data_IF_955801811896
#
_entry.id   IF_955801811896
#
_cell.length_a   1.000
_cell.length_b   1.000
_cell.length_c   1.000
_cell.angle_alpha   90.00
_cell.angle_beta   90.00
_cell.angle_gamma   90.00
#
_symmetry.space_group_name_H-M   'P 1'
#
loop_
_entity.id
_entity.type
_entity.pdbx_description
1 polymer ?
#
# COMPACT_ATOMS: atom_id res chain seq x y z
N UNK A 1 -22.11 -0.35 -5.85
CA UNK A 1 -21.06 0.86 -6.76
C UNK A 1 -21.71 0.89 -8.03
N UNK A 2 -21.97 1.60 -8.48
CA UNK A 2 -22.07 1.66 -10.06
C UNK A 2 -20.71 2.18 -11.10
N UNK A 3 -21.20 1.26 -12.08
CA UNK A 3 -19.53 1.53 -12.41
C UNK A 3 -18.73 2.93 -13.20
N UNK A 4 -19.59 3.42 -13.44
CA UNK A 4 -19.13 4.94 -13.47
C UNK A 4 -18.43 5.50 -12.12
N UNK A 5 -19.11 5.41 -11.18
CA UNK A 5 -18.92 5.39 -9.78
C UNK A 5 -17.10 4.89 -9.17
N UNK A 6 -17.20 3.75 -9.59
CA UNK A 6 -16.00 2.68 -9.25
C UNK A 6 -14.71 3.57 -9.86
N UNK A 7 -15.28 3.39 -11.72
CA UNK A 7 -14.24 4.37 -12.51
C UNK A 7 -13.98 5.56 -12.52
N UNK A 8 -14.51 6.57 -11.62
CA UNK A 8 -13.74 7.46 -11.24
C UNK A 8 -13.11 7.29 -9.68
N UNK A 9 -13.86 6.62 -8.82
CA UNK A 9 -12.88 5.90 -7.94
C UNK A 9 -11.34 5.61 -7.64
N UNK A 10 -11.44 4.66 -8.68
CA UNK A 10 -10.23 4.00 -9.67
C UNK A 10 -9.04 5.27 -9.95
N UNK A 11 -10.01 5.77 -10.89
CA UNK A 11 -9.17 6.73 -11.39
C UNK A 11 -8.46 7.94 -10.60
N UNK A 12 -9.63 8.35 -9.55
CA UNK A 12 -8.61 9.08 -8.28
C UNK A 12 -7.58 8.96 -7.81
N UNK A 13 -7.35 7.21 -7.45
CA UNK A 13 -6.60 6.94 -6.55
C UNK A 13 -5.25 5.74 -7.17
N UNK A 14 -5.35 5.95 -8.69
CA UNK A 14 -4.99 5.06 -9.71
C UNK A 14 -3.68 5.49 -9.09
N UNK A 15 -2.67 6.81 -8.47
CA UNK A 15 -1.41 6.10 -8.49
C UNK A 15 -1.03 6.11 -7.05
N UNK A 16 -2.04 5.33 -6.67
CA UNK A 16 -1.86 4.74 -4.90
C UNK A 16 -1.94 3.28 -5.31
N UNK A 17 -2.59 2.74 -6.37
CA UNK A 17 -3.07 1.58 -6.30
C UNK A 17 -2.05 0.80 -7.38
N UNK A 18 -1.73 -0.67 -7.15
CA UNK A 18 -1.10 -1.38 -8.11
C UNK A 18 -1.64 -1.54 -9.38
N UNK A 19 -0.91 -1.28 -10.53
CA UNK A 19 -1.83 -1.78 -12.21
C UNK A 19 -2.09 -2.54 -12.81
N UNK A 20 -1.29 -3.77 -12.09
CA UNK A 20 -1.62 -4.79 -12.45
C UNK A 20 -2.98 -5.60 -11.92
N UNK A 21 -3.32 -4.75 -10.89
CA UNK A 21 -4.60 -5.43 -9.88
C UNK A 21 -5.72 -4.24 -10.59
N UNK A 22 -5.69 -3.33 -10.53
CA UNK A 22 -6.82 -2.72 -11.11
C UNK A 22 -7.81 -2.83 -11.29
N UNK A 23 -8.33 -4.15 -12.07
CA UNK A 23 -8.91 -4.59 -12.87
C UNK A 23 -9.80 -5.54 -12.05
N UNK A 24 -8.80 -6.24 -11.09
CA UNK A 24 -9.45 -7.52 -10.02
C UNK A 24 -9.94 -6.18 -8.97
N UNK A 25 -9.76 -5.00 -8.84
CA UNK A 25 -10.12 -4.10 -7.92
C UNK A 25 -11.78 -3.45 -8.41
N UNK A 26 -11.54 -3.78 -9.39
CA UNK A 26 -12.96 -3.18 -10.27
C UNK A 26 -14.20 -4.32 -10.12
N UNK A 27 -13.60 -5.40 -10.48
CA UNK A 27 -14.57 -6.65 -10.49
C UNK A 27 -14.97 -6.79 -8.79
N UNK A 28 -13.86 -6.45 -7.62
CA UNK A 28 -14.70 -6.46 -6.37
C UNK A 28 -15.38 -5.79 -6.50
N UNK A 29 -15.19 -4.19 -6.41
CA UNK A 29 -15.95 -3.03 -6.34
C UNK A 29 -17.20 -3.23 -7.13
N UNK A 30 -17.65 -3.47 -7.85
CA UNK A 30 -18.53 -3.77 -8.53
C UNK A 30 -19.64 -5.02 -8.03
N UNK A 31 -18.95 -6.06 -7.44
CA UNK A 31 -19.28 -7.15 -6.92
C UNK A 31 -19.74 -6.74 -5.39
N UNK A 32 -19.24 -5.82 -4.85
CA UNK A 32 -19.29 -5.31 -3.39
C UNK A 32 -20.86 -4.19 -3.05
N UNK A 33 -21.60 -5.31 -2.02
CA UNK A 33 -22.42 -4.32 -1.32
C UNK A 33 -22.07 -2.59 -0.82
N UNK A 34 -23.22 -1.82 -1.30
CA UNK A 34 -23.08 -0.85 -0.26
C UNK A 34 -22.49 -0.47 0.51
N UNK A 35 -22.48 -1.27 1.72
CA UNK A 35 -21.64 -0.85 2.90
C UNK A 35 -20.15 -1.06 2.84
N UNK A 36 -19.82 -2.70 1.87
CA UNK A 36 -18.09 -2.59 1.73
C UNK A 36 -17.72 -1.89 0.78
N UNK A 37 -18.59 -0.90 -0.20
CA UNK A 37 -18.08 -0.01 -0.59
C UNK A 37 -17.77 1.07 -0.39
N UNK A 38 -18.89 1.65 0.75
CA UNK A 38 -18.36 2.94 1.63
C UNK A 38 -17.12 2.85 2.35
N UNK A 39 -17.26 1.67 3.34
CA UNK A 39 -15.90 1.37 3.66
C UNK A 39 -14.86 1.07 2.86
N UNK A 40 -14.14 0.86 1.83
CA UNK A 40 -13.30 0.80 1.04
C UNK A 40 -13.57 2.36 0.66
N UNK A 41 -14.27 3.14 0.20
CA UNK A 41 -13.84 4.47 0.10
C UNK A 41 -13.03 5.53 1.61
N UNK A 42 -13.93 4.40 2.58
CA UNK A 42 -13.30 5.62 3.72
C UNK A 42 -11.70 5.18 4.01
N UNK A 43 -10.93 3.77 3.55
CA UNK A 43 -9.67 3.73 3.80
C UNK A 43 -8.54 4.53 3.25
N UNK A 44 -7.70 5.58 4.12
CA UNK A 44 -6.93 6.23 3.69
C UNK A 44 -5.95 5.28 3.05
N UNK A 45 -5.60 5.71 1.62
CA UNK A 45 -4.74 4.88 0.75
C UNK A 45 -3.52 5.63 1.45
N UNK A 46 -2.59 4.84 1.44
CA UNK A 46 -0.96 5.69 1.68
C UNK A 46 -0.41 5.81 0.76
N UNK A 47 0.52 7.09 0.16
CA UNK A 47 1.03 7.17 -1.08
C UNK A 47 2.31 7.24 -0.91
N UNK A 48 2.62 6.55 -2.15
CA UNK A 48 4.11 5.67 -2.59
C UNK A 48 5.51 6.63 -2.38
N UNK A 49 5.05 8.21 -2.59
CA UNK A 49 6.07 9.08 -2.56
C UNK A 49 6.37 9.42 -0.92
N UNK A 50 5.39 9.40 0.10
CA UNK A 50 5.43 9.27 1.21
C UNK A 50 6.05 8.23 1.82
N UNK A 51 5.86 7.55 1.68
CA UNK A 51 6.75 6.04 1.90
C UNK A 51 7.72 5.64 1.20
N UNK A 52 8.06 6.48 0.10
CA UNK A 52 9.34 6.39 -0.23
C UNK A 52 10.67 7.62 0.88
N UNK A 53 9.50 8.68 0.88
CA UNK A 53 10.68 9.38 2.22
C UNK A 53 10.63 9.10 3.31
N UNK A 54 10.06 8.66 3.64
CA UNK A 54 9.90 7.59 5.06
C UNK A 54 11.12 6.77 4.91
N UNK A 55 10.69 5.84 4.14
CA UNK A 55 12.26 4.60 3.75
C UNK A 55 14.03 5.53 3.67
N UNK A 56 13.72 6.89 3.11
CA UNK A 56 14.96 7.47 2.82
C UNK A 56 15.39 8.43 4.40
N UNK A 57 14.49 9.23 5.19
CA UNK A 57 15.09 9.46 6.25
C UNK A 57 14.72 8.48 7.43
N UNK A 58 13.87 7.18 7.43
CA UNK A 58 14.36 6.52 8.55
C UNK A 58 13.78 4.78 8.52
N UNK A 59 14.72 4.71 6.92
CA UNK A 59 15.29 3.25 6.41
C UNK A 59 15.89 2.16 7.23
N UNK A 60 17.11 3.54 7.85
CA UNK A 60 17.97 3.03 8.71
C UNK A 60 17.50 2.35 9.90
N UNK A 61 16.39 2.48 10.81
CA UNK A 61 15.63 2.25 12.02
C UNK A 61 14.19 1.34 11.25
N UNK A 62 14.45 0.88 10.07
CA UNK A 62 13.07 -0.20 9.59
C UNK A 62 12.22 0.37 9.51
N UNK A 63 11.54 1.67 10.11
CA UNK A 63 10.22 2.59 10.13
C UNK A 63 9.26 2.22 8.71
N UNK A 64 9.86 2.27 7.61
CA UNK A 64 9.15 1.65 6.28
C UNK A 64 8.37 0.56 6.62
N UNK A 65 8.95 -0.33 7.21
CA UNK A 65 8.41 -1.99 6.97
C UNK A 65 7.35 -1.45 7.59
N UNK A 66 7.52 -1.15 9.47
CA UNK A 66 6.76 -0.88 10.74
C UNK A 66 5.06 -0.44 9.93
N UNK A 67 5.34 0.49 9.01
CA UNK A 67 4.30 0.96 8.59
C UNK A 67 3.47 0.33 7.92
N UNK A 68 3.79 -0.75 6.73
CA UNK A 68 2.85 -1.34 5.78
C UNK A 68 3.02 -2.93 6.52
N UNK A 69 3.48 -2.80 8.19
CA UNK A 69 2.63 -4.35 9.09
C UNK A 69 3.64 -5.36 8.92
N UNK A 70 5.12 -4.68 8.14
CA UNK A 70 6.46 -5.88 8.42
C UNK A 70 7.33 -5.88 9.09
N UNK A 71 6.46 -6.38 10.62
CA UNK A 71 7.12 -5.91 11.81
C UNK A 71 8.07 -6.62 11.81
N UNK A 72 7.79 -8.09 11.57
CA UNK A 72 9.11 -9.36 12.03
C UNK A 72 10.37 -8.59 10.86
N UNK A 73 10.11 -7.61 9.80
CA UNK A 73 11.33 -7.68 8.39
C UNK A 73 12.02 -6.18 9.25
N UNK A 74 11.29 -5.68 9.83
CA UNK A 74 11.56 -4.53 10.58
C UNK A 74 12.49 -4.79 11.71
N UNK A 75 11.94 -5.47 12.74
CA UNK A 75 13.10 -6.50 13.69
C UNK A 75 14.52 -7.14 13.26
N UNK A 76 14.11 -7.63 12.30
CA UNK A 76 15.60 -8.61 12.09
C UNK A 76 16.84 -7.30 11.06
N UNK A 77 16.11 -6.08 10.87
CA UNK A 77 16.69 -5.06 10.48
C UNK A 77 17.30 -4.47 11.58
N UNK A 78 17.15 -4.22 12.12
CA UNK A 78 17.21 -3.41 13.72
C UNK A 78 18.57 -4.66 14.52
N UNK A 79 18.06 -5.93 14.22
CA UNK A 79 19.09 -7.19 14.57
C UNK A 79 20.19 -6.85 14.08
N UNK A 80 20.55 -6.66 12.79
CA UNK A 80 21.64 -6.61 11.77
C UNK A 80 21.99 -5.39 11.86
N UNK A 81 21.81 -4.46 12.64
CA UNK A 81 22.18 -3.11 12.51
C UNK A 81 22.23 -1.99 11.53
N UNK A 82 21.31 -2.98 10.32
CA UNK A 82 20.47 -1.67 9.68
C UNK A 82 21.34 -2.08 8.02
N UNK A 83 22.11 -3.49 8.58
CA UNK A 83 22.99 -4.08 7.25
C UNK A 83 23.75 -3.10 5.98
N UNK A 84 24.45 -1.94 7.02
CA UNK A 84 25.51 -1.40 6.26
C UNK A 84 24.41 -0.53 5.03
N UNK A 85 23.22 0.16 5.58
CA UNK A 85 22.72 0.86 4.17
C UNK A 85 22.62 0.09 3.18
N UNK A 86 22.45 -1.09 2.41
CA UNK A 86 22.20 -1.95 1.47
C UNK A 86 20.84 -1.72 1.21
N UNK A 87 20.43 -1.89 2.85
CA UNK A 87 18.95 -2.47 3.21
C UNK A 87 17.75 -1.51 2.49
N UNK A 88 18.80 -0.11 3.28
CA UNK A 88 17.83 1.24 3.01
C UNK A 88 17.66 1.98 1.43
N UNK A 89 18.77 1.48 0.51
CA UNK A 89 18.53 2.02 -0.85
C UNK A 89 17.63 0.94 -1.46
N UNK A 90 17.59 -0.44 -1.18
CA UNK A 90 16.44 -1.35 -1.38
C UNK A 90 14.92 -0.98 -0.95
N UNK A 91 15.31 -0.22 0.07
CA UNK A 91 13.83 -0.43 1.09
C UNK A 91 13.46 1.29 0.16
N UNK A 92 14.07 2.31 -0.68
CA UNK A 92 13.61 3.47 -0.65
C UNK A 92 12.84 2.73 -2.49
N UNK A 93 13.89 1.88 -3.33
CA UNK A 93 12.83 1.62 -4.55
C UNK A 93 11.54 1.28 -4.60
N UNK A 94 11.64 0.05 -3.61
CA UNK A 94 10.99 -0.67 -3.47
C UNK A 94 9.54 -0.35 -2.41
N UNK A 95 9.99 0.47 -1.62
CA UNK A 95 8.84 1.16 -0.28
C UNK A 95 7.22 1.80 -1.35
N UNK A 96 7.13 2.16 -2.45
CA UNK A 96 6.00 2.82 -3.29
C UNK A 96 5.40 1.39 -3.95
N UNK A 97 6.01 0.87 -4.57
CA UNK A 97 5.86 -0.71 -4.60
C UNK A 97 4.97 -1.41 -3.34
N UNK A 98 5.77 -1.09 -2.49
CA UNK A 98 4.57 -2.57 -1.22
C UNK A 98 3.46 -1.06 -0.95
N UNK A 99 3.70 0.22 -0.71
CA UNK A 99 2.75 1.10 -0.62
C UNK A 99 1.21 0.61 -1.50
N UNK A 100 1.41 0.85 -2.76
CA UNK A 100 0.47 0.04 -3.38
C UNK A 100 -0.11 -1.26 -3.41
N UNK A 101 0.55 -2.31 -2.66
CA UNK A 101 0.47 -3.72 -2.79
C UNK A 101 -0.09 -3.87 -1.34
N UNK A 102 0.00 -2.86 -0.21
CA UNK A 102 -0.64 -2.63 1.16
C UNK A 102 -1.79 -2.08 0.95
N UNK A 103 -2.21 -1.38 0.56
CA UNK A 103 -3.11 -0.38 -0.19
C UNK A 103 -4.21 -1.72 -0.72
N UNK A 104 -3.78 -2.30 -1.71
CA UNK A 104 -4.66 -3.44 -2.43
C UNK A 104 -4.95 -4.51 -1.21
N UNK A 105 -4.26 -5.08 -0.58
CA UNK A 105 -4.60 -6.00 0.79
C UNK A 105 -5.55 -5.10 1.64
N UNK A 106 -5.48 -4.34 1.59
CA UNK A 106 -6.72 -3.38 2.91
C UNK A 106 -7.75 -3.77 2.19
N UNK A 107 -7.95 -2.91 0.85
CA UNK A 107 -9.11 -2.79 0.06
C UNK A 107 -9.66 -4.34 -0.13
N UNK A 108 -9.10 -5.66 -0.60
CA UNK A 108 -9.25 -6.78 -0.62
C UNK A 108 -9.92 -7.39 0.68
N UNK A 109 -9.21 -6.92 1.80
CA UNK A 109 -9.68 -7.62 2.98
C UNK A 109 -11.05 -6.95 3.50
N UNK A 110 -11.58 -5.82 2.58
CA UNK A 110 -12.47 -5.06 3.23
C UNK A 110 -14.04 -5.65 2.01
N UNK A 111 -13.73 -5.80 0.35
CA UNK A 111 -14.38 -6.19 -0.48
C UNK A 111 -14.84 -7.63 -0.43
N UNK A 112 -13.88 -8.89 -0.14
CA UNK A 112 -14.31 -10.00 0.05
C UNK A 112 -14.97 -10.26 0.93
#
# INVERSE_FOLDING_TARGET
MEQQQVEQWLAQNAKKLPAERVNELKDLLLKADENKAAAAQSISLKDGTTMMLIAWIAGAYGVDRFMLGQTGLGIAKLLTLGGCGIWAIIDIFSASKRAKEFNYNKLKEVLA
#
